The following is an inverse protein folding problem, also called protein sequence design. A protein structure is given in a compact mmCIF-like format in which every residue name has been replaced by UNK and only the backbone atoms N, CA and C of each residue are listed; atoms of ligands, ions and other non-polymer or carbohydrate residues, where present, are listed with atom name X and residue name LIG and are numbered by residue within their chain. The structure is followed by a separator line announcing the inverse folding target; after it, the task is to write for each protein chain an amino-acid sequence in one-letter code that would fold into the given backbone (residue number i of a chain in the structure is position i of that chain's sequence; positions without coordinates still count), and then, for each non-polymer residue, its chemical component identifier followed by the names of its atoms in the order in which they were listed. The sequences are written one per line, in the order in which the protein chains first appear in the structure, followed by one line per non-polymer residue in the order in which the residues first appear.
data_IF_159616429126
#
_entry.id   IF_159616429126
#
_cell.length_a   1.000
_cell.length_b   1.000
_cell.length_c   1.000
_cell.angle_alpha   90.00
_cell.angle_beta   90.00
_cell.angle_gamma   90.00
#
_symmetry.space_group_name_H-M   'P 1'
#
loop_
_entity.id
_entity.type
_entity.pdbx_description
1 polymer ?
#
# COMPACT_ATOMS: atom_id res chain seq x y z
N UNK A 1 -5.02 -4.73 41.97
CA UNK A 1 -5.15 -4.62 40.47
C UNK A 1 -3.88 -3.48 40.09
N UNK A 2 -3.18 -3.42 39.57
CA UNK A 2 -2.22 -2.39 39.05
C UNK A 2 -2.97 -2.25 37.81
N UNK A 3 -3.44 -0.47 37.82
CA UNK A 3 -4.10 -0.15 36.49
C UNK A 3 -2.98 0.17 35.33
N UNK A 4 -3.69 -0.80 34.49
CA UNK A 4 -2.91 -1.05 32.97
C UNK A 4 -2.99 0.39 32.55
N UNK A 5 -1.97 1.05 32.85
CA UNK A 5 -2.04 2.86 32.76
C UNK A 5 -1.59 2.79 30.87
N UNK A 6 -1.49 3.19 30.20
CA UNK A 6 -0.78 3.58 28.54
C UNK A 6 0.52 4.12 29.01
N UNK A 7 1.24 3.79 28.43
CA UNK A 7 2.68 4.58 28.71
C UNK A 7 2.56 5.98 27.60
N UNK A 8 2.28 6.74 28.14
CA UNK A 8 2.35 8.35 27.55
C UNK A 8 3.18 8.26 26.37
N UNK A 9 4.72 7.71 26.12
CA UNK A 9 5.19 7.76 24.88
C UNK A 9 4.51 6.62 23.50
N UNK A 10 3.55 6.16 23.99
CA UNK A 10 3.31 5.12 22.97
C UNK A 10 1.97 6.12 21.81
N UNK A 11 1.70 7.43 22.87
CA UNK A 11 0.67 8.39 22.41
C UNK A 11 1.13 9.17 21.38
N UNK A 12 2.62 8.97 21.38
CA UNK A 12 3.07 9.92 20.40
C UNK A 12 4.25 9.22 19.12
N UNK A 13 4.25 8.03 19.39
CA UNK A 13 4.90 6.99 18.91
C UNK A 13 4.79 7.41 17.36
N UNK A 14 3.63 7.90 17.08
CA UNK A 14 3.34 8.21 15.58
C UNK A 14 4.53 8.99 14.76
N UNK A 15 4.77 10.02 15.86
CA UNK A 15 6.18 10.93 14.95
C UNK A 15 6.99 10.26 14.67
N UNK A 16 7.63 8.74 14.65
CA UNK A 16 8.48 8.61 14.62
C UNK A 16 8.52 8.32 13.14
N UNK A 17 7.44 7.09 12.76
CA UNK A 17 7.27 6.86 11.30
C UNK A 17 6.93 8.25 10.47
N UNK A 18 6.44 9.60 10.77
CA UNK A 18 6.06 10.59 10.17
C UNK A 18 7.71 11.20 9.94
N UNK A 19 8.53 11.47 10.61
CA UNK A 19 10.01 11.77 10.61
C UNK A 19 10.61 10.95 9.02
N UNK A 20 10.48 9.21 9.67
CA UNK A 20 10.60 8.49 8.22
C UNK A 20 10.18 8.83 6.98
N UNK A 21 8.66 9.08 7.33
CA UNK A 21 8.37 9.28 5.78
C UNK A 21 9.05 11.21 5.24
N UNK A 22 9.11 11.85 5.97
CA UNK A 22 10.08 12.97 5.55
C UNK A 22 11.26 12.48 4.80
N UNK A 23 11.86 11.47 5.75
CA UNK A 23 13.27 10.79 5.25
C UNK A 23 12.88 9.94 3.34
N UNK A 24 11.46 9.52 3.45
CA UNK A 24 11.58 8.45 2.25
C UNK A 24 11.83 9.01 0.66
N UNK A 25 11.59 9.88 0.41
CA UNK A 25 11.90 10.54 -1.15
C UNK A 25 13.67 10.46 -1.35
N UNK A 26 13.87 11.12 0.21
CA UNK A 26 15.64 11.23 -0.16
C UNK A 26 16.40 9.66 -0.20
N UNK A 27 16.12 8.73 0.25
CA UNK A 27 16.57 7.14 0.46
C UNK A 27 16.50 7.05 -1.06
N UNK A 28 14.84 7.50 -1.76
CA UNK A 28 14.75 6.94 -3.35
C UNK A 28 16.55 7.62 -4.09
N UNK A 29 16.36 8.81 -4.22
CA UNK A 29 16.91 10.37 -4.46
C UNK A 29 18.48 9.52 -4.36
N UNK A 30 19.24 9.18 -3.31
CA UNK A 30 20.48 9.03 -3.42
C UNK A 30 20.34 7.49 -3.72
N UNK A 31 19.58 6.98 -3.86
CA UNK A 31 19.49 5.09 -4.21
C UNK A 31 19.72 5.23 -5.79
N UNK A 32 19.11 6.28 -6.58
CA UNK A 32 18.96 6.68 -7.66
C UNK A 32 20.35 7.49 -8.08
N UNK A 33 20.50 8.58 -7.30
CA UNK A 33 22.23 9.16 -7.65
C UNK A 33 23.04 7.63 -8.06
N UNK A 34 22.89 6.67 -6.60
CA UNK A 34 24.18 6.13 -6.56
C UNK A 34 24.40 5.40 -7.60
N UNK A 35 22.80 4.67 -8.21
CA UNK A 35 22.95 3.93 -9.33
C UNK A 35 23.61 4.78 -10.87
N UNK A 36 22.79 5.82 -10.78
CA UNK A 36 23.46 6.60 -12.00
C UNK A 36 24.60 6.78 -11.97
N UNK A 37 25.68 7.22 -11.02
CA UNK A 37 26.91 7.09 -10.39
C UNK A 37 27.91 6.00 -10.78
N UNK A 38 27.18 4.50 -10.91
CA UNK A 38 28.24 3.47 -10.77
C UNK A 38 28.81 3.45 -9.50
N UNK A 39 28.19 3.58 -8.69
CA UNK A 39 28.46 3.16 -6.81
C UNK A 39 28.50 1.83 -6.28
N UNK A 40 28.33 0.99 -7.07
CA UNK A 40 27.87 -0.45 -6.77
C UNK A 40 26.97 -0.74 -6.37
N UNK A 41 26.75 -1.85 -6.39
CA UNK A 41 25.26 -2.76 -6.19
C UNK A 41 25.12 -2.79 -4.90
N UNK A 42 25.68 -3.07 -3.96
CA UNK A 42 25.60 -3.11 -2.48
C UNK A 42 24.93 -1.60 -1.64
N UNK A 43 25.60 -0.72 -2.33
CA UNK A 43 25.57 0.90 -1.80
C UNK A 43 23.82 1.22 -2.17
N UNK A 44 23.97 0.87 -3.41
CA UNK A 44 22.08 0.99 -4.29
C UNK A 44 21.17 0.24 -3.36
N UNK A 45 21.66 -0.97 -3.23
CA UNK A 45 20.63 -1.34 -2.85
C UNK A 45 20.03 -1.32 -0.96
N UNK A 46 21.33 -0.96 -0.34
CA UNK A 46 20.83 0.05 1.05
C UNK A 46 20.27 0.77 1.21
N UNK A 47 20.72 1.87 0.33
CA UNK A 47 19.64 3.00 -0.16
C UNK A 47 18.38 2.83 -0.42
N UNK A 48 18.39 1.81 -1.45
CA UNK A 48 16.87 1.51 -1.84
C UNK A 48 16.21 0.61 -0.54
N UNK A 49 16.66 -0.08 0.62
CA UNK A 49 16.06 -1.11 1.20
C UNK A 49 15.91 0.24 2.67
N UNK A 50 16.86 0.94 2.66
CA UNK A 50 16.07 2.31 3.77
C UNK A 50 15.03 3.08 3.31
N UNK A 51 14.78 3.34 2.06
CA UNK A 51 12.76 3.51 1.67
C UNK A 51 11.92 2.27 1.71
N UNK A 52 12.35 0.79 1.88
CA UNK A 52 11.43 0.08 2.32
C UNK A 52 11.34 0.12 3.75
N UNK A 53 12.18 0.33 4.34
CA UNK A 53 12.00 0.19 5.93
C UNK A 53 11.10 1.41 6.59
N UNK A 54 10.47 2.72 5.59
CA UNK A 54 9.80 3.39 5.87
C UNK A 54 8.60 2.98 6.09
N UNK A 55 7.85 2.20 5.50
CA UNK A 55 6.63 1.64 5.77
C UNK A 55 6.97 0.73 6.63
N UNK A 56 7.82 -0.05 7.03
CA UNK A 56 7.67 -0.92 7.85
C UNK A 56 8.39 -0.62 9.11
N UNK A 57 8.49 0.09 9.37
CA UNK A 57 8.87 1.22 10.72
C UNK A 57 7.15 1.70 11.03
N UNK A 58 6.76 2.13 9.75
CA UNK A 58 4.97 2.66 10.41
C UNK A 58 4.14 1.35 10.60
N UNK A 59 4.14 0.37 9.87
CA UNK A 59 3.62 -1.05 10.43
C UNK A 59 3.65 -1.96 11.49
N UNK A 60 5.25 -1.51 11.89
CA UNK A 60 5.82 -1.94 13.49
C UNK A 60 5.35 -0.80 14.54
N UNK A 61 4.92 0.53 13.93
CA UNK A 61 4.75 1.68 15.32
C UNK A 61 2.68 1.20 14.80
N UNK A 62 2.44 0.81 13.66
CA UNK A 62 0.95 0.41 13.87
C UNK A 62 0.45 -1.19 14.74
N UNK A 63 1.35 -2.24 15.09
CA UNK A 63 1.41 -3.07 15.33
C UNK A 63 1.55 -2.74 16.68
N UNK A 64 2.37 -1.90 17.52
CA UNK A 64 2.86 -1.89 18.74
C UNK A 64 1.75 -0.92 19.43
N UNK A 65 0.92 -0.21 18.90
CA UNK A 65 0.21 0.35 19.45
C UNK A 65 -1.50 -0.10 19.39
N UNK A 66 -1.63 -1.38 18.37
CA UNK A 66 -2.98 -1.91 18.49
C UNK A 66 -2.53 -3.18 19.72
N UNK A 67 -1.49 -3.71 20.02
CA UNK A 67 -1.42 -4.49 21.12
C UNK A 67 -1.91 -4.42 22.06
N UNK A 68 -1.72 -3.14 22.35
CA UNK A 68 -2.19 -2.19 23.63
C UNK A 68 -3.51 -3.01 24.80
N UNK A 69 -3.51 -3.15 25.81
CA UNK A 69 -4.59 -3.88 26.48
C UNK A 69 -5.98 -3.02 26.67
N UNK A 70 -5.65 -1.51 26.68
CA UNK A 70 -6.72 -0.79 26.90
C UNK A 70 -6.11 0.65 25.52
N UNK A 71 -7.42 1.06 24.65
CA UNK A 71 -7.05 2.11 23.99
C UNK A 71 -7.83 3.79 24.33
N UNK A 72 -7.02 4.47 24.06
CA UNK A 72 -7.20 5.85 24.27
C UNK A 72 -7.82 6.21 23.34
N UNK A 73 -8.18 7.63 22.93
CA UNK A 73 -8.29 8.36 21.91
C UNK A 73 -6.75 8.91 21.38
N UNK A 74 -5.80 8.61 21.87
CA UNK A 74 -4.67 9.67 21.14
C UNK A 74 -3.90 8.15 20.59
N UNK A 75 -3.66 7.29 21.65
CA UNK A 75 -3.48 5.88 20.85
C UNK A 75 -3.71 5.48 19.64
N UNK A 76 -5.14 5.44 19.63
CA UNK A 76 -6.19 5.28 18.04
C UNK A 76 -5.59 6.32 17.20
N UNK A 77 -5.75 7.41 17.32
CA UNK A 77 -4.90 8.47 16.68
C UNK A 77 -3.80 8.12 16.15
N UNK A 78 -2.67 7.81 17.22
CA UNK A 78 -1.41 7.07 16.54
C UNK A 78 -1.17 6.12 15.90
N UNK A 79 -2.01 5.06 16.19
CA UNK A 79 -2.54 4.19 15.25
C UNK A 79 -2.77 4.27 13.83
N UNK A 80 -3.77 5.38 13.72
CA UNK A 80 -4.35 5.75 12.48
C UNK A 80 -3.30 6.53 12.02
N UNK A 81 -2.43 7.19 12.58
CA UNK A 81 -1.30 8.35 11.91
C UNK A 81 -0.23 7.31 11.15
N UNK A 82 -0.04 5.83 12.23
CA UNK A 82 1.31 5.13 11.33
C UNK A 82 0.76 4.40 10.49
N UNK A 83 -1.15 4.00 10.04
CA UNK A 83 -1.17 3.37 9.10
C UNK A 83 -1.41 4.28 7.63
N UNK A 84 -1.25 5.79 7.91
CA UNK A 84 -0.98 6.59 6.70
C UNK A 84 0.53 6.89 6.31
N UNK A 85 1.49 6.44 7.51
CA UNK A 85 2.66 6.95 7.53
C UNK A 85 2.71 4.87 7.01
N UNK A 86 2.18 4.09 6.42
CA UNK A 86 2.64 2.68 5.67
C UNK A 86 2.51 2.95 4.20
N UNK A 87 1.71 3.98 4.19
CA UNK A 87 1.05 4.44 2.63
C UNK A 87 2.04 5.03 1.92
N UNK A 88 3.09 5.50 2.86
CA UNK A 88 3.99 6.37 2.45
C UNK A 88 4.49 6.28 0.81
N UNK A 89 5.28 5.11 0.14
CA UNK A 89 4.95 5.09 -1.25
C UNK A 89 3.94 5.27 -2.35
N UNK A 90 3.11 4.99 -1.83
CA UNK A 90 1.89 5.20 -2.74
C UNK A 90 1.00 6.66 -2.80
N UNK A 91 1.74 7.33 -1.74
CA UNK A 91 1.23 8.94 -1.39
C UNK A 91 2.04 9.67 -2.51
N UNK A 92 3.34 9.51 -2.05
CA UNK A 92 4.59 10.22 -2.49
C UNK A 92 4.67 9.80 -4.74
N UNK A 93 3.87 8.42 -4.81
CA UNK A 93 3.91 8.45 -6.38
C UNK A 93 2.82 9.22 -6.69
N UNK A 94 1.34 9.11 -5.92
CA UNK A 94 0.36 9.92 -6.25
C UNK A 94 0.24 11.55 -6.35
N UNK A 95 1.10 11.81 -5.28
CA UNK A 95 1.85 13.04 -5.06
C UNK A 95 2.43 13.96 -6.20
N UNK A 96 3.77 12.92 -6.91
CA UNK A 96 4.23 13.53 -8.21
C UNK A 96 3.27 13.21 -9.19
N UNK A 97 2.36 12.09 -9.43
CA UNK A 97 1.38 12.19 -10.53
C UNK A 97 0.50 13.65 -10.83
N UNK A 98 0.70 14.17 -9.49
CA UNK A 98 -0.60 15.23 -9.52
C UNK A 98 0.14 16.38 -9.86
N UNK A 99 1.40 16.74 -9.37
CA UNK A 99 2.29 17.54 -9.48
C UNK A 99 2.76 17.96 -11.08
N UNK A 100 2.63 16.22 -11.69
CA UNK A 100 3.56 16.48 -13.13
C UNK A 100 2.33 16.95 -13.95
N UNK A 101 0.68 15.72 -13.54
CA UNK A 101 -0.37 16.64 -14.41
C UNK A 101 -0.61 18.36 -14.12
N UNK A 102 -0.07 18.99 -12.76
CA UNK A 102 -0.30 20.37 -12.60
C UNK A 102 1.23 20.99 -13.56
N UNK A 103 1.32 20.71 -14.11
CA UNK A 103 2.86 20.89 -14.87
C UNK A 103 4.23 21.70 -13.92
N UNK A 104 4.04 20.98 -12.57
CA UNK A 104 4.89 21.26 -11.70
C UNK A 104 5.98 20.24 -11.57
N UNK A 105 7.63 21.03 -12.03
CA UNK A 105 8.43 19.32 -11.83
C UNK A 105 9.37 19.72 -11.25
N UNK A 106 10.49 18.98 -10.52
CA UNK A 106 11.44 19.14 -9.72
C UNK A 106 10.63 19.47 -7.99
N UNK A 107 9.93 19.83 -7.91
CA UNK A 107 9.28 20.40 -6.50
C UNK A 107 8.58 18.94 -5.61
N UNK A 108 9.02 18.31 -5.87
CA UNK A 108 8.02 16.65 -4.91
C UNK A 108 8.95 16.98 -3.59
N UNK A 109 10.00 16.67 -4.01
CA UNK A 109 10.36 16.45 -2.27
C UNK A 109 10.03 18.20 -1.18
N UNK A 110 10.30 18.75 -1.84
CA UNK A 110 9.52 20.28 -1.10
C UNK A 110 7.90 20.25 -0.90
N UNK A 111 7.77 20.01 -1.93
CA UNK A 111 5.98 19.70 -1.59
C UNK A 111 5.54 18.52 -0.59
N UNK A 112 6.41 17.51 -0.58
CA UNK A 112 6.58 16.25 0.58
C UNK A 112 6.43 16.66 1.50
N UNK A 113 7.85 17.50 2.00
CA UNK A 113 8.47 17.73 3.41
C UNK A 113 7.38 18.63 3.74
N UNK A 114 6.84 19.38 2.96
CA UNK A 114 5.98 20.96 3.58
C UNK A 114 4.62 20.25 3.42
N UNK A 115 4.07 18.96 3.39
CA UNK A 115 2.87 18.37 3.28
C UNK A 115 2.83 17.91 4.77
N UNK A 116 3.98 16.70 4.55
CA UNK A 116 4.36 15.96 5.64
C UNK A 116 4.49 16.63 7.44
N UNK A 117 5.25 17.87 7.27
CA UNK A 117 5.51 18.95 8.38
C UNK A 117 4.15 19.83 8.81
N UNK A 118 3.15 20.11 7.61
CA UNK A 118 2.01 20.24 7.83
C UNK A 118 0.93 19.40 9.23
N UNK A 119 1.14 18.44 8.29
CA UNK A 119 0.55 17.20 8.84
C UNK A 119 1.03 17.18 10.39
N UNK A 120 2.31 16.93 10.38
CA UNK A 120 2.63 16.77 11.91
C UNK A 120 2.53 17.73 12.55
N UNK A 121 1.99 19.43 12.52
CA UNK A 121 1.81 20.29 13.46
C UNK A 121 0.49 20.21 13.67
N UNK A 122 -0.09 19.89 12.73
CA UNK A 122 -1.75 19.67 13.03
C UNK A 122 -1.89 18.61 13.82
N UNK A 123 -0.98 17.78 13.39
CA UNK A 123 -1.67 16.57 14.34
C UNK A 123 -1.16 16.33 15.27
N UNK A 124 -0.18 16.98 15.78
CA UNK A 124 0.88 17.36 17.21
C UNK A 124 -0.26 18.47 18.33
N UNK A 125 -1.06 19.33 17.51
CA UNK A 125 -1.94 19.98 17.99
C UNK A 125 -2.99 19.33 18.48
N UNK A 126 -3.60 18.55 17.58
CA UNK A 126 -4.76 17.53 17.89
C UNK A 126 -4.78 16.70 19.19
N UNK A 127 -3.35 15.83 18.93
CA UNK A 127 -2.92 14.98 20.14
C UNK A 127 -3.40 15.98 21.61
N UNK A 128 -2.21 17.10 21.23
CA UNK A 128 -2.34 17.91 22.54
C UNK A 128 -3.86 18.37 23.33
N UNK A 129 -4.46 18.45 22.18
CA UNK A 129 -5.76 19.16 22.71
C UNK A 129 -7.05 17.81 23.29
N UNK A 130 -6.46 16.60 23.06
CA UNK A 130 -7.30 15.72 23.42
C UNK A 130 -8.02 15.46 22.62
N UNK A 131 -8.28 14.38 21.75
CA UNK A 131 -8.83 13.53 20.88
C UNK A 131 -10.40 12.94 21.29
N UNK A 132 -11.03 13.67 20.50
CA UNK A 132 -12.20 13.03 20.39
C UNK A 132 -12.44 11.69 19.76
N UNK A 133 -11.87 10.91 20.04
CA UNK A 133 -12.86 9.41 19.19
C UNK A 133 -13.53 8.59 19.87
N UNK A 134 -14.37 8.33 18.88
CA UNK A 134 -15.86 6.75 19.84
C UNK A 134 -15.24 5.60 19.56
N UNK A 135 -14.75 5.29 20.67
CA UNK A 135 -14.49 4.22 20.98
C UNK A 135 -15.61 2.94 20.66
N UNK A 136 -17.01 3.52 20.78
CA UNK A 136 -17.71 2.49 20.44
C UNK A 136 -17.70 1.40 19.29
N UNK A 137 -17.97 0.23 19.33
CA UNK A 137 -17.71 -0.65 18.09
C UNK A 137 -18.50 -1.29 17.81
N UNK A 138 -20.19 -1.23 17.41
CA UNK A 138 -21.37 -2.07 17.48
C UNK A 138 -22.20 -1.60 16.09
N UNK A 139 -22.46 -1.18 15.28
CA UNK A 139 -23.24 -1.14 14.21
C UNK A 139 -23.80 -2.23 12.91
N UNK A 140 -24.81 -2.65 13.21
CA UNK A 140 -25.14 -3.75 12.09
C UNK A 140 -24.64 -3.72 10.46
N UNK A 141 -24.61 -2.23 10.41
CA UNK A 141 -24.20 -1.36 9.22
C UNK A 141 -22.49 -1.93 9.08
N UNK A 142 -21.61 -1.89 9.79
CA UNK A 142 -20.46 -2.52 9.52
C UNK A 142 -20.07 -4.00 8.89
N UNK A 143 -21.31 -4.71 9.63
CA UNK A 143 -21.20 -6.03 9.34
C UNK A 143 -21.76 -6.30 8.03
N UNK A 144 -22.56 -5.85 7.72
CA UNK A 144 -23.18 -6.08 6.00
C UNK A 144 -22.20 -5.53 5.08
N UNK A 145 -21.51 -3.83 5.46
CA UNK A 145 -20.24 -3.47 4.87
C UNK A 145 -19.01 -4.35 4.63
N UNK A 146 -18.74 -5.00 5.73
CA UNK A 146 -17.77 -6.13 5.66
C UNK A 146 -18.32 -7.64 4.60
N UNK A 147 -19.00 -8.01 4.77
CA UNK A 147 -19.50 -8.95 3.71
C UNK A 147 -19.53 -8.03 2.50
N UNK A 148 -20.40 -7.00 1.82
CA UNK A 148 -20.01 -6.18 0.72
C UNK A 148 -18.96 -6.31 0.12
N UNK A 149 -18.05 -6.10 0.67
CA UNK A 149 -16.61 -5.49 0.16
C UNK A 149 -15.78 -6.71 0.18
N UNK A 150 -15.80 -7.95 0.94
CA UNK A 150 -15.64 -9.53 0.73
C UNK A 150 -16.22 -9.69 -0.85
N UNK A 151 -17.32 -9.58 -0.24
CA UNK A 151 -17.54 -10.60 -1.86
C UNK A 151 -16.99 -9.12 -3.08
N UNK A 152 -16.77 -8.17 -3.09
CA UNK A 152 -16.50 -7.37 -4.63
C UNK A 152 -15.40 -7.90 -4.51
N UNK A 153 -14.59 -7.87 -3.35
CA UNK A 153 -12.65 -8.32 -3.47
C UNK A 153 -12.68 -9.60 -4.08
N UNK A 154 -13.65 -10.52 -3.76
CA UNK A 154 -13.80 -12.28 -4.75
C UNK A 154 -13.99 -11.70 -6.09
N UNK A 155 -14.96 -10.75 -6.32
CA UNK A 155 -15.42 -10.48 -8.04
C UNK A 155 -13.87 -10.16 -8.67
N UNK A 156 -13.39 -8.82 -7.79
CA UNK A 156 -12.78 -7.97 -8.37
C UNK A 156 -10.92 -9.36 -8.73
N UNK A 157 -11.20 -10.08 -7.68
CA UNK A 157 -9.60 -10.86 -7.79
C UNK A 157 -10.18 -11.66 -8.84
N UNK A 158 -10.86 -12.61 -9.37
CA UNK A 158 -11.17 -13.58 -9.78
C UNK A 158 -11.53 -12.34 -11.73
N UNK A 159 -12.18 -11.50 -11.55
CA UNK A 159 -12.07 -10.89 -12.77
C UNK A 159 -10.76 -10.38 -13.24
N UNK A 160 -10.18 -9.31 -12.34
CA UNK A 160 -9.10 -8.68 -12.55
C UNK A 160 -7.97 -9.23 -12.54
N UNK A 161 -7.92 -8.40 -10.86
CA UNK A 161 -6.50 -9.08 -10.20
C UNK A 161 -5.61 -10.42 -10.06
N UNK A 162 -5.79 -11.28 -10.13
CA UNK A 162 -5.79 -12.70 -10.85
C UNK A 162 -4.72 -12.68 -11.69
N UNK A 163 -5.96 -12.39 -13.14
CA UNK A 163 -5.14 -12.31 -14.10
C UNK A 163 -3.99 -11.31 -14.31
N UNK A 164 -4.74 -10.03 -13.50
CA UNK A 164 -3.29 -9.07 -14.18
C UNK A 164 -2.12 -9.38 -13.27
N UNK A 165 -1.69 -9.87 -12.20
CA UNK A 165 -0.70 -10.33 -11.52
C UNK A 165 -0.19 -11.56 -12.14
N UNK A 166 -0.89 -12.32 -12.80
CA UNK A 166 -0.45 -13.56 -13.96
C UNK A 166 0.53 -12.82 -14.62
N UNK A 167 -0.51 -12.06 -15.45
CA UNK A 167 0.26 -10.95 -16.51
C UNK A 167 1.74 -10.70 -16.14
N UNK A 168 1.70 -9.81 -14.96
CA UNK A 168 2.77 -9.52 -14.69
C UNK A 168 3.85 -10.31 -14.12
N UNK A 169 3.72 -11.56 -13.67
CA UNK A 169 4.29 -12.40 -13.80
C UNK A 169 5.31 -13.32 -14.95
N UNK A 170 4.51 -12.67 -15.76
CA UNK A 170 5.64 -13.13 -17.14
C UNK A 170 6.61 -12.22 -17.32
N UNK A 171 6.25 -11.01 -16.91
CA UNK A 171 7.63 -9.88 -17.18
C UNK A 171 9.04 -10.75 -17.05
N UNK A 172 9.23 -11.43 -16.61
CA UNK A 172 10.48 -12.46 -16.45
C UNK A 172 10.56 -12.94 -17.41
N UNK A 173 9.65 -13.24 -18.90
CA UNK A 173 9.68 -14.40 -19.84
C UNK A 173 9.81 -12.64 -21.07
N UNK A 174 9.90 -11.44 -20.77
CA UNK A 174 10.27 -10.89 -21.72
C UNK A 174 8.91 -9.93 -21.89
N UNK A 175 9.08 -8.78 -22.59
CA UNK A 175 8.18 -8.08 -22.70
C UNK A 175 7.18 -7.76 -23.68
N UNK A 176 7.42 -8.99 -24.66
CA UNK A 176 6.63 -9.84 -26.07
C UNK A 176 5.38 -10.48 -25.24
N UNK A 177 6.06 -11.56 -24.84
CA UNK A 177 5.38 -12.66 -23.76
C UNK A 177 4.27 -11.83 -22.79
N UNK A 178 4.69 -10.67 -21.89
CA UNK A 178 3.86 -10.03 -21.49
C UNK A 178 2.63 -9.33 -22.30
N UNK A 179 3.65 -8.87 -23.23
CA UNK A 179 2.32 -7.99 -24.35
C UNK A 179 1.65 -9.10 -25.27
N UNK A 180 1.83 -9.77 -25.47
CA UNK A 180 0.72 -10.91 -26.02
C UNK A 180 -0.11 -11.09 -25.07
N UNK A 181 -0.24 -11.86 -23.76
CA UNK A 181 -1.09 -12.18 -22.82
C UNK A 181 -1.91 -10.81 -22.48
N UNK A 182 -0.88 -9.43 -22.13
CA UNK A 182 -1.88 -8.29 -22.07
C UNK A 182 -3.00 -7.86 -22.99
N UNK A 183 -2.72 -8.22 -24.56
CA UNK A 183 -3.40 -7.81 -25.33
C UNK A 183 -5.07 -8.56 -25.58
N UNK A 184 -4.87 -9.66 -24.94
CA UNK A 184 -5.97 -10.81 -25.03
C UNK A 184 -6.34 -10.38 -23.85
N UNK A 185 -5.91 -10.21 -22.31
CA UNK A 185 -6.70 -9.65 -21.64
C UNK A 185 -7.20 -8.30 -21.28
N UNK A 186 -6.98 -7.23 -22.46
CA UNK A 186 -7.35 -6.14 -23.02
C UNK A 186 -8.85 -6.38 -23.25
N UNK A 187 -9.20 -7.27 -23.73
CA UNK A 187 -10.58 -7.65 -24.39
C UNK A 187 -11.69 -7.50 -23.46
N UNK A 188 -11.53 -7.77 -22.56
CA UNK A 188 -12.11 -7.87 -21.18
C UNK A 188 -11.85 -6.56 -20.32
N UNK A 189 -10.53 -6.39 -19.88
CA UNK A 189 -10.58 -5.23 -19.25
C UNK A 189 -10.65 -3.63 -19.98
N UNK A 190 -10.46 -3.47 -21.46
CA UNK A 190 -10.98 -2.35 -22.00
C UNK A 190 -12.27 -2.24 -22.43
N UNK A 191 -12.93 -3.61 -22.21
CA UNK A 191 -14.74 -3.51 -22.42
C UNK A 191 -15.53 -2.39 -22.22
N UNK A 192 -16.00 -1.70 -23.21
CA UNK A 192 -16.87 -0.80 -22.80
C UNK A 192 -18.42 -0.31 -21.76
N UNK A 193 -18.32 -1.95 -20.78
CA UNK A 193 -19.23 -1.97 -20.18
C UNK A 193 -18.69 -2.55 -18.59
N UNK A 194 -17.41 -3.40 -18.70
CA UNK A 194 -17.14 -4.26 -17.79
C UNK A 194 -15.86 -3.14 -17.22
N UNK A 195 -15.24 -2.05 -18.03
CA UNK A 195 -14.22 -1.04 -17.77
C UNK A 195 -15.01 -0.51 -16.89
N UNK A 196 -15.79 0.19 -17.00
CA UNK A 196 -16.55 1.11 -16.09
C UNK A 196 -17.05 0.74 -14.68
N UNK A 197 -17.21 -1.03 -14.60
CA UNK A 197 -17.68 -1.64 -13.74
C UNK A 197 -16.67 -2.03 -12.67
N UNK A 198 -15.53 -2.40 -13.19
CA UNK A 198 -14.05 -2.98 -12.37
C UNK A 198 -13.99 -1.51 -11.84
N UNK A 199 -13.85 -0.31 -12.28
CA UNK A 199 -13.42 0.89 -11.89
C UNK A 199 -14.30 1.17 -10.63
N UNK A 200 -15.80 1.19 -10.75
CA UNK A 200 -16.95 1.44 -9.67
C UNK A 200 -16.28 0.53 -8.68
N UNK A 201 -16.16 -0.93 -8.89
CA UNK A 201 -15.52 -1.94 -7.87
C UNK A 201 -14.54 -1.31 -7.08
N UNK A 202 -13.55 -0.68 -7.65
CA UNK A 202 -11.98 -0.47 -6.92
C UNK A 202 -12.43 0.74 -6.13
N UNK A 203 -13.36 1.54 -6.57
CA UNK A 203 -13.65 3.06 -5.60
C UNK A 203 -14.85 2.43 -4.49
N UNK A 204 -15.74 1.95 -5.10
CA UNK A 204 -16.06 0.89 -3.43
C UNK A 204 -14.82 0.46 -2.43
N UNK A 205 -14.10 -0.60 -2.94
CA UNK A 205 -12.84 -1.03 -2.27
C UNK A 205 -12.35 -0.52 -1.71
N UNK A 206 -11.72 1.04 -2.51
CA UNK A 206 -11.19 2.33 -1.61
C UNK A 206 -12.38 2.60 -0.11
N UNK A 207 -13.77 3.26 -0.86
CA UNK A 207 -14.16 3.72 0.15
C UNK A 207 -14.97 2.76 1.86
N UNK A 208 -15.26 1.73 1.05
CA UNK A 208 -15.87 0.53 1.88
C UNK A 208 -14.11 0.24 2.74
N UNK A 209 -13.24 0.20 2.47
CA UNK A 209 -12.12 -0.12 3.03
C UNK A 209 -12.05 0.95 4.27
N UNK A 210 -11.97 2.11 4.60
CA UNK A 210 -11.27 3.35 4.51
C UNK A 210 -12.42 3.56 5.86
N UNK A 211 -13.96 2.93 5.18
CA UNK A 211 -14.87 3.11 6.76
C UNK A 211 -14.64 1.95 7.84
N UNK A 212 -14.34 1.01 7.05
CA UNK A 212 -13.82 -0.66 8.25
C UNK A 212 -12.70 -0.33 8.65
N UNK A 213 -11.75 0.42 8.08
CA UNK A 213 -10.56 1.09 9.00
C UNK A 213 -11.07 1.37 10.28
N UNK A 214 -12.38 2.22 10.72
CA UNK A 214 -12.49 3.10 11.73
C UNK A 214 -12.43 1.72 13.16
N UNK A 215 -13.34 0.73 13.33
CA UNK A 215 -13.60 0.02 13.78
C UNK A 215 -12.45 -0.81 14.51
N UNK A 216 -11.42 -0.94 13.31
CA UNK A 216 -10.79 -2.00 14.03
C UNK A 216 -9.34 -1.38 14.36
N UNK A 217 -9.74 0.06 13.80
CA UNK A 217 -8.25 0.96 14.99
C UNK A 217 -8.56 1.13 16.43
N UNK A 218 -9.85 0.81 17.13
CA UNK A 218 -10.37 1.68 18.48
C UNK A 218 -10.07 -0.52 18.99
N UNK A 219 -9.86 -1.16 18.52
CA UNK A 219 -10.10 -2.41 19.33
C UNK A 219 -7.95 -3.07 19.13
N UNK A 220 -8.52 -3.55 20.31
CA UNK A 220 -7.21 -4.64 20.27
C UNK A 220 -6.94 -5.67 18.81
N UNK A 221 -5.54 -5.75 18.55
CA UNK A 221 -5.32 -6.56 17.29
C UNK A 221 -4.02 -6.95 17.74
N UNK A 222 -4.23 -8.39 16.90
CA UNK A 222 -2.96 -9.14 16.82
C UNK A 222 -1.89 -8.92 15.77
N UNK A 223 -0.97 -10.02 15.75
CA UNK A 223 -0.19 -8.84 14.03
C UNK A 223 -0.91 -9.31 12.66
N UNK A 224 -1.72 -10.56 12.76
CA UNK A 224 -2.45 -10.09 11.45
C UNK A 224 -3.16 -9.22 11.26
N UNK A 225 -4.11 -8.98 12.36
CA UNK A 225 -5.26 -7.87 12.27
C UNK A 225 -4.47 -6.57 12.30
N UNK A 226 -3.22 -6.12 12.62
CA UNK A 226 -2.29 -5.23 12.35
C UNK A 226 -2.19 -4.95 11.16
N UNK A 227 -1.88 -6.41 10.96
CA UNK A 227 -1.04 -6.58 8.97
C UNK A 227 -2.40 -6.51 8.05
N UNK A 228 -3.58 -6.88 8.62
CA UNK A 228 -5.01 -6.20 7.27
C UNK A 228 -4.92 -4.51 7.70
N UNK A 229 -4.93 -4.13 8.18
CA UNK A 229 -5.06 -3.14 8.58
C UNK A 229 -4.19 -1.92 7.92
N UNK A 230 -2.75 -2.15 8.35
CA UNK A 230 -2.19 -1.55 7.54
C UNK A 230 -2.43 -2.00 5.69
N UNK A 231 -2.31 -2.85 5.46
CA UNK A 231 -2.27 -3.20 4.35
C UNK A 231 -3.51 -2.65 3.66
N UNK A 232 -4.46 -2.60 3.89
CA UNK A 232 -6.18 -1.86 3.85
C UNK A 232 -5.73 -0.19 3.17
N UNK A 233 -4.63 0.82 4.46
CA UNK A 233 -4.70 1.91 4.05
C UNK A 233 -3.74 1.99 2.89
N UNK A 234 -2.70 0.95 2.72
CA UNK A 234 -1.63 1.15 1.83
C UNK A 234 -2.24 1.13 0.45
N UNK A 235 -3.24 -0.16 0.61
CA UNK A 235 -3.58 -0.27 -0.59
C UNK A 235 -4.75 0.36 -1.47
N UNK A 236 -5.41 1.05 -0.46
CA UNK A 236 -6.27 2.41 -0.63
C UNK A 236 -6.02 3.74 -1.38
N UNK A 237 -4.88 3.53 -0.73
CA UNK A 237 -3.86 5.18 -1.94
C UNK A 237 -2.94 4.68 -2.90
N UNK A 238 -2.87 3.34 -2.80
CA UNK A 238 -2.25 2.41 -3.86
C UNK A 238 -3.24 2.42 -5.51
N UNK A 239 -4.35 1.46 -4.73
CA UNK A 239 -5.61 1.90 -5.66
C UNK A 239 -5.64 3.18 -6.63
N UNK A 240 -5.87 4.23 -5.70
CA UNK A 240 -6.24 5.63 -6.24
C UNK A 240 -4.90 6.40 -6.98
N UNK A 241 -3.30 6.10 -6.63
CA UNK A 241 -2.37 6.18 -7.13
C UNK A 241 -2.41 6.08 -8.75
N UNK A 242 -2.78 4.28 -8.62
CA UNK A 242 -2.07 3.41 -10.06
C UNK A 242 -3.05 3.24 -10.98
N UNK A 243 -4.29 3.83 -10.80
CA UNK A 243 -5.48 3.31 -11.64
C UNK A 243 -5.51 5.30 -12.00
N UNK A 244 -5.39 6.48 -11.61
CA UNK A 244 -5.02 7.65 -11.60
C UNK A 244 -3.98 7.78 -12.78
N UNK A 245 -2.90 7.33 -12.70
CA UNK A 245 -1.73 7.06 -13.24
C UNK A 245 -1.92 6.14 -15.02
N UNK A 246 -2.57 5.18 -14.64
CA UNK A 246 -3.33 4.20 -16.02
C UNK A 246 -3.90 5.39 -17.07
N UNK A 247 -5.07 6.22 -16.19
CA UNK A 247 -6.07 6.48 -16.92
C UNK A 247 -5.70 8.22 -17.27
N UNK A 248 -5.32 8.82 -16.44
CA UNK A 248 -5.27 9.77 -16.31
C UNK A 248 -4.04 10.39 -17.07
N UNK A 249 -2.97 9.96 -16.24
CA UNK A 249 -1.16 10.42 -16.77
C UNK A 249 -1.03 9.72 -18.01
N UNK A 250 -1.40 8.31 -18.63
CA UNK A 250 -1.31 7.64 -19.75
C UNK A 250 -2.42 7.76 -20.52
N UNK A 251 -3.17 6.88 -20.79
CA UNK A 251 -4.21 7.52 -21.30
C UNK A 251 -5.00 8.46 -22.19
N UNK A 252 -5.37 9.47 -20.88
CA UNK A 252 -5.62 10.66 -21.90
C UNK A 252 -4.98 11.09 -22.46
N UNK A 253 -3.72 11.13 -22.60
CA UNK A 253 -2.44 11.76 -23.10
C UNK A 253 -1.93 11.18 -24.36
N UNK A 254 -2.66 9.78 -24.57
CA UNK A 254 -2.34 8.71 -25.25
C UNK A 254 -1.23 7.80 -25.34
N UNK A 255 -0.71 8.02 -24.59
CA UNK A 255 0.36 6.68 -23.79
C UNK A 255 -0.28 5.48 -24.13
N UNK A 256 0.09 4.24 -24.32
CA UNK A 256 -0.38 2.77 -24.19
C UNK A 256 0.60 2.79 -22.84
N UNK A 257 -0.41 1.84 -21.79
CA UNK A 257 0.04 1.65 -20.77
C UNK A 257 0.31 -0.44 -20.44
N UNK A 258 1.48 -0.12 -21.40
CA UNK A 258 2.05 -1.50 -21.50
C UNK A 258 2.90 -2.09 -20.64
N UNK A 259 3.77 -3.02 -20.83
CA UNK A 259 5.14 -3.19 -19.75
C UNK A 259 6.13 -2.07 -19.58
N UNK A 260 6.35 -2.24 -21.24
CA UNK A 260 7.71 -1.18 -21.22
C UNK A 260 7.93 0.12 -20.61
N UNK A 261 6.26 0.60 -20.79
CA UNK A 261 5.75 2.07 -19.48
C UNK A 261 5.69 1.72 -18.83
N UNK A 262 5.51 0.51 -17.76
CA UNK A 262 5.48 0.07 -16.33
C UNK A 262 6.85 -0.07 -15.65
N UNK A 263 7.96 0.09 -16.34
CA UNK A 263 9.11 -0.84 -15.84
C UNK A 263 9.87 0.76 -16.39
N UNK A 264 9.19 1.73 -17.30
CA UNK A 264 10.39 3.11 -17.77
C UNK A 264 11.55 2.56 -18.83
N UNK A 265 10.95 1.52 -19.47
CA UNK A 265 11.64 1.49 -20.81
C UNK A 265 12.06 2.70 -21.37
N UNK A 266 13.16 2.63 -22.18
CA UNK A 266 14.70 1.89 -21.82
C UNK A 266 14.92 2.19 -20.72
N UNK A 267 14.70 2.99 -19.98
CA UNK A 267 15.86 4.14 -18.77
C UNK A 267 15.60 3.11 -17.40
N UNK A 268 14.80 2.49 -17.55
CA UNK A 268 14.56 1.50 -15.91
C UNK A 268 14.12 2.20 -14.93
N UNK A 269 13.76 1.80 -14.30
CA UNK A 269 13.19 1.80 -12.81
C UNK A 269 14.29 2.47 -11.83
N UNK A 270 15.34 1.61 -11.73
CA UNK A 270 16.57 2.77 -10.80
C UNK A 270 17.14 3.62 -11.20
N UNK A 271 16.94 3.75 -12.86
CA UNK A 271 18.53 4.99 -13.50
C UNK A 271 17.23 5.92 -13.55
N UNK A 272 16.41 5.95 -13.92
CA UNK A 272 14.77 7.29 -13.78
C UNK A 272 14.75 7.75 -12.64
N UNK A 273 14.61 8.99 -12.59
CA UNK A 273 14.91 10.05 -11.07
C UNK A 273 13.19 9.83 -10.21
N UNK A 274 12.31 9.92 -11.74
CA UNK A 274 10.77 9.88 -11.37
C UNK A 274 10.52 8.21 -11.43
N UNK A 275 11.30 7.50 -11.71
CA UNK A 275 10.05 5.50 -11.77
C UNK A 275 10.81 4.90 -10.51
N UNK A 276 12.15 5.63 -10.32
CA UNK A 276 12.71 5.00 -8.79
C UNK A 276 11.19 4.28 -7.32
N UNK A 277 10.97 5.83 -7.60
CA UNK A 277 9.72 5.53 -6.58
C UNK A 277 8.80 4.55 -7.03
N UNK A 278 8.51 4.02 -8.05
CA UNK A 278 7.60 3.21 -8.59
C UNK A 278 8.21 1.61 -7.88
N UNK A 279 9.49 1.13 -7.62
CA UNK A 279 9.99 -0.15 -7.23
C UNK A 279 9.24 -0.41 -5.91
N UNK A 280 9.33 0.44 -5.43
CA UNK A 280 8.78 0.20 -3.35
C UNK A 280 7.28 0.46 -3.85
N UNK A 281 6.38 1.26 -4.29
CA UNK A 281 4.86 1.53 -4.78
C UNK A 281 4.33 0.08 -5.61
N UNK A 282 5.27 -0.53 -6.11
CA UNK A 282 4.75 -1.22 -6.75
C UNK A 282 4.93 -3.13 -6.25
N UNK A 283 6.20 -3.33 -5.60
CA UNK A 283 6.30 -4.59 -5.04
C UNK A 283 5.60 -4.85 -3.77
N UNK A 284 5.69 -3.85 -3.13
CA UNK A 284 4.66 -3.61 -1.90
C UNK A 284 3.32 -3.92 -1.76
N UNK A 285 2.73 -3.22 -3.15
CA UNK A 285 1.25 -3.41 -3.73
C UNK A 285 1.18 -4.81 -3.61
N UNK A 286 1.93 -5.69 -4.39
CA UNK A 286 1.69 -6.98 -4.77
C UNK A 286 1.72 -7.58 -3.39
N UNK A 287 2.38 -7.62 -2.29
CA UNK A 287 3.12 -7.89 -1.36
C UNK A 287 1.74 -8.04 -0.16
N UNK A 288 1.09 -6.50 -0.50
CA UNK A 288 0.22 -6.05 0.74
C UNK A 288 -1.45 -6.76 0.14
N UNK A 289 -1.23 -7.09 -1.06
CA UNK A 289 -2.88 -7.01 -1.64
C UNK A 289 -2.83 -8.61 -1.27
N UNK A 290 -2.04 -9.36 -1.53
CA UNK A 290 -1.67 -11.11 -1.42
C UNK A 290 -1.90 -11.09 0.11
N UNK A 291 -1.27 -10.44 1.41
CA UNK A 291 -1.45 -10.61 2.52
C UNK A 291 -2.99 -9.97 3.11
N UNK A 292 -3.35 -8.91 2.00
CA UNK A 292 -4.76 -8.22 2.76
C UNK A 292 -5.84 -9.31 2.28
N UNK A 293 -5.68 -10.08 1.73
CA UNK A 293 -6.63 -10.78 0.92
C UNK A 293 -6.76 -12.58 1.84
N UNK A 294 -5.45 -12.59 2.66
CA UNK A 294 -4.90 -13.61 3.19
C UNK A 294 -5.57 -13.41 4.47
N UNK A 295 -5.32 -12.37 5.16
CA UNK A 295 -6.14 -11.82 6.34
C UNK A 295 -7.66 -11.56 6.57
N UNK A 296 -8.16 -11.17 5.25
CA UNK A 296 -9.84 -11.45 5.20
C UNK A 296 -9.93 -12.82 5.08
N UNK A 297 -9.52 -13.70 4.51
CA UNK A 297 -9.66 -14.85 4.76
C UNK A 297 -10.04 -15.43 6.29
N UNK A 298 -8.56 -15.13 6.85
CA UNK A 298 -8.87 -15.58 7.71
C UNK A 298 -9.40 -15.12 8.65
N UNK A 299 -10.94 -13.82 8.70
CA UNK A 299 -11.59 -13.66 9.45
C UNK A 299 -12.57 -14.46 8.77
N UNK A 300 -12.61 -14.92 7.37
CA UNK A 300 -14.16 -16.04 7.39
C UNK A 300 -14.01 -16.98 7.50
N UNK A 301 -12.51 -18.00 7.75
CA UNK A 301 -12.52 -18.88 7.91
C UNK A 301 -12.64 -18.77 9.84
N UNK A 302 -12.29 -17.81 10.45
CA UNK A 302 -12.70 -17.76 12.37
C UNK A 302 -14.17 -18.10 12.25
N UNK A 303 -14.94 -16.80 11.34
CA UNK A 303 -16.71 -17.25 11.76
C UNK A 303 -17.23 -18.23 11.26
N UNK A 304 -16.50 -19.57 10.27
CA UNK A 304 -16.81 -20.83 10.13
C UNK A 304 -16.33 -21.68 10.92
N UNK A 305 -15.73 -20.93 12.21
CA UNK A 305 -15.19 -22.23 13.23
C UNK A 305 -14.16 -23.12 13.08
N UNK A 306 -13.38 -22.06 12.09
CA UNK A 306 -12.05 -22.98 11.71
C UNK A 306 -10.55 -22.80 12.91
N UNK A 307 -10.10 -23.46 13.44
CA UNK A 307 -9.45 -23.47 15.05
C UNK A 307 -8.36 -22.16 14.41
N UNK A 308 -8.08 -20.95 15.16
CA UNK A 308 -7.11 -19.89 15.34
C UNK A 308 -6.12 -20.48 14.67
N UNK A 309 -5.08 -21.73 15.59
CA UNK A 309 -4.07 -22.58 14.88
C UNK A 309 -4.36 -22.50 13.13
N UNK A 310 -5.45 -22.99 12.90
CA UNK A 310 -5.46 -23.44 11.20
C UNK A 310 -5.47 -22.33 10.24
N UNK A 311 -6.07 -21.36 11.10
CA UNK A 311 -6.61 -20.32 10.30
C UNK A 311 -4.97 -19.41 10.29
N UNK A 312 -4.32 -19.26 11.03
CA UNK A 312 -3.17 -18.22 11.65
C UNK A 312 -2.11 -19.32 10.45
N UNK A 313 -2.15 -20.60 10.11
CA UNK A 313 -1.12 -21.04 9.43
C UNK A 313 -1.71 -21.07 7.98
N UNK A 314 -3.03 -20.93 7.38
CA UNK A 314 -3.43 -20.85 5.79
C UNK A 314 -2.86 -19.34 5.66
N UNK A 315 -2.77 -18.62 6.96
CA UNK A 315 -2.70 -17.10 6.39
C UNK A 315 -1.15 -16.70 6.01
N UNK A 316 -0.27 -17.35 6.78
CA UNK A 316 0.93 -17.07 6.98
C UNK A 316 1.34 -17.97 5.06
N UNK A 317 0.95 -18.98 4.94
CA UNK A 317 1.06 -20.20 4.02
C UNK A 317 0.69 -19.02 2.69
N UNK A 318 -0.16 -18.46 2.92
CA UNK A 318 -0.89 -17.35 1.73
C UNK A 318 -0.34 -16.45 1.23
N UNK A 319 0.17 -15.56 2.80
CA UNK A 319 1.20 -14.73 2.83
C UNK A 319 2.87 -15.39 2.04
N UNK A 320 3.46 -16.01 2.62
CA UNK A 320 4.29 -16.87 2.01
C UNK A 320 4.51 -16.72 0.52
N UNK A 321 3.52 -17.35 0.04
CA UNK A 321 3.28 -17.27 -1.26
C UNK A 321 3.53 -16.31 -2.21
N UNK A 322 2.21 -15.21 -1.41
CA UNK A 322 2.58 -14.00 -2.13
C UNK A 322 3.76 -13.25 -1.97
N UNK A 323 4.98 -13.40 -0.82
CA UNK A 323 6.49 -12.88 -1.11
C UNK A 323 6.67 -13.77 -2.10
N UNK A 324 6.77 -14.55 -2.50
CA UNK A 324 7.64 -15.53 -3.67
C UNK A 324 7.02 -14.79 -5.12
N UNK A 325 5.39 -14.67 -5.42
CA UNK A 325 4.80 -13.72 -6.59
C UNK A 325 5.57 -12.66 -6.55
N UNK A 326 5.74 -11.79 -5.65
CA UNK A 326 6.22 -10.05 -5.24
C UNK A 326 7.60 -10.24 -6.12
N UNK A 327 8.61 -11.28 -5.61
CA UNK A 327 10.00 -11.61 -5.62
C UNK A 327 10.24 -11.68 -7.52
N UNK A 328 9.15 -12.16 -7.80
CA UNK A 328 9.41 -12.77 -9.07
C UNK A 328 8.64 -11.49 -10.36
N UNK A 329 7.94 -10.89 -9.88
CA UNK A 329 7.25 -9.90 -10.25
C UNK A 329 8.38 -8.71 -10.61
N UNK A 330 8.94 -8.37 -9.05
CA UNK A 330 9.85 -7.30 -9.15
C UNK A 330 11.27 -7.61 -9.80
N UNK A 331 11.14 -8.97 -9.68
CA UNK A 331 12.67 -9.05 -10.67
C UNK A 331 12.79 -8.89 -12.24
N UNK A 332 11.32 -9.14 -12.66
CA UNK A 332 11.23 -8.70 -14.33
C UNK A 332 11.04 -7.87 -14.36
N UNK A 333 10.46 -6.88 -13.80
CA UNK A 333 10.53 -5.14 -14.14
C UNK A 333 12.13 -4.51 -13.44
N UNK A 334 12.95 -5.13 -12.88
CA UNK A 334 13.98 -4.92 -12.46
C UNK A 334 14.87 -5.52 -13.96
N UNK A 335 14.49 -5.62 -14.88
CA UNK A 335 15.01 -6.65 -16.12
C UNK A 335 15.64 -7.60 -16.09
N UNK A 336 15.71 -8.55 -14.76
CA UNK A 336 15.47 -9.83 -14.87
C UNK A 336 14.50 -10.98 -15.84
N UNK A 337 15.43 -11.84 -16.65
CA UNK A 337 15.13 -12.27 -17.23
C UNK A 337 14.97 -13.96 -17.87
N UNK A 338 14.42 -14.86 -17.44
CA UNK A 338 14.75 -16.53 -18.17
C UNK A 338 14.38 -17.01 -18.98
#
# INVERSE_FOLDING_TARGET
MLSKSIKPWLEWLWLLPFAAALYYPWALAWSNQAHVAGAGAPLVLALILSAYAVPLLAFACVYVTGVQPVMSARLVLARRLSCLAVAAPPAYTLMGVVLYLMKIYGHDIAVWSGLWLALTGFFAMVSSTGPSISLVTSDKTYIKLRVAHGIASVAILLVFLAPHLFNHLLGVLGTDVHKSVMEALRVVYRNGVLEPVIIVTFFFQILSGLVLIRPKTVTRADLLDALQTASGAYLSLFIASHINSVFTLARYFGTDTDYAWAVAEPVGLLADPWSIRLLPHYSLAVFLLIAHLACGLRGVLRNHNVSELRSALATWWVIGLGGVVTIIITSGMLGVRV
#
